data_IF_903829169855
#
_entry.id   IF_903829169855
#
_cell.length_a   1.000
_cell.length_b   1.000
_cell.length_c   1.000
_cell.angle_alpha   90.00
_cell.angle_beta   90.00
_cell.angle_gamma   90.00
#
_symmetry.space_group_name_H-M   'P 1'
#
loop_
_entity.id
_entity.type
_entity.pdbx_description
1 polymer ?
#
# COMPACT_ATOMS: atom_id res chain seq x y z
N UNK A 1 -9.36 -6.56 -4.49
CA UNK A 1 -10.39 -5.44 -3.38
C UNK A 1 -9.39 -4.88 -3.11
N UNK A 2 -7.98 -4.34 -3.10
CA UNK A 2 -7.34 -2.99 -2.88
C UNK A 2 -7.84 -1.82 -3.84
N UNK A 3 -7.34 -2.34 -5.27
CA UNK A 3 -7.32 -1.50 -6.45
C UNK A 3 -9.17 -0.87 -6.42
N UNK A 4 -10.04 -1.85 -6.08
CA UNK A 4 -11.12 -1.30 -6.62
C UNK A 4 -11.73 -0.08 -5.28
N UNK A 5 -11.27 -0.15 -4.18
CA UNK A 5 -11.44 0.40 -3.19
C UNK A 5 -10.84 2.03 -3.80
N UNK A 6 -9.20 2.05 -4.14
CA UNK A 6 -8.64 3.37 -4.80
C UNK A 6 -9.52 3.69 -5.65
N UNK A 7 -9.67 3.20 -6.82
CA UNK A 7 -10.41 3.71 -7.81
C UNK A 7 -11.38 4.40 -7.60
N UNK A 8 -12.22 3.49 -6.83
CA UNK A 8 -14.31 4.23 -6.44
C UNK A 8 -14.22 5.58 -5.88
N UNK A 9 -12.80 5.45 -5.00
CA UNK A 9 -13.18 6.75 -4.11
C UNK A 9 -11.64 7.67 -4.88
N UNK A 10 -11.30 7.74 -6.11
CA UNK A 10 -10.78 8.27 -6.74
C UNK A 10 -11.61 9.21 -7.51
N UNK A 11 -12.89 8.62 -8.05
CA UNK A 11 -13.86 8.77 -8.52
C UNK A 11 -14.89 9.73 -7.91
N UNK A 12 -14.56 9.66 -6.79
CA UNK A 12 -15.22 9.99 -5.26
C UNK A 12 -14.57 11.99 -4.90
N UNK A 13 -13.25 11.80 -5.05
CA UNK A 13 -12.07 12.39 -5.01
C UNK A 13 -12.55 13.62 -6.13
N UNK A 14 -12.29 13.19 -7.18
CA UNK A 14 -12.36 13.90 -8.26
C UNK A 14 -14.07 14.81 -8.51
N UNK A 15 -14.96 14.21 -8.26
CA UNK A 15 -16.03 14.65 -7.89
C UNK A 15 -16.11 15.98 -6.92
N UNK A 16 -15.98 15.86 -5.67
CA UNK A 16 -15.62 16.60 -4.51
C UNK A 16 -14.29 17.92 -4.61
N UNK A 17 -13.49 17.62 -5.39
CA UNK A 17 -12.16 18.17 -5.40
C UNK A 17 -12.87 19.15 -7.04
N UNK A 18 -13.44 18.51 -7.66
CA UNK A 18 -14.09 19.59 -8.52
C UNK A 18 -15.83 20.03 -8.26
N UNK A 19 -15.71 20.28 -6.82
CA UNK A 19 -17.38 20.66 -6.54
C UNK A 19 -18.60 20.55 -7.60
N UNK A 20 -18.43 18.66 -8.21
CA UNK A 20 -19.52 17.87 -8.91
C UNK A 20 -19.23 18.20 -10.32
N UNK A 21 -18.60 19.14 -10.64
CA UNK A 21 -18.53 19.70 -12.37
C UNK A 21 -17.54 18.21 -13.52
N UNK A 22 -16.89 18.10 -12.64
CA UNK A 22 -15.68 17.05 -13.32
C UNK A 22 -15.22 17.79 -14.20
N UNK A 23 -14.74 19.00 -13.56
CA UNK A 23 -14.00 19.99 -15.03
C UNK A 23 -13.21 20.50 -14.25
N UNK A 24 -11.90 21.21 -14.89
CA UNK A 24 -10.91 22.12 -14.40
C UNK A 24 -10.44 22.94 -15.15
N UNK A 25 -10.47 24.32 -15.17
CA UNK A 25 -10.17 25.09 -16.66
C UNK A 25 -11.16 24.76 -17.56
N UNK A 26 -12.23 24.85 -17.92
CA UNK A 26 -12.81 24.72 -18.83
C UNK A 26 -12.87 22.78 -19.33
N UNK A 27 -12.11 22.46 -19.17
CA UNK A 27 -11.58 21.13 -19.94
C UNK A 27 -12.22 20.14 -18.75
N UNK A 28 -13.10 18.84 -19.66
CA UNK A 28 -13.47 17.98 -18.54
C UNK A 28 -12.98 16.85 -18.18
N UNK A 29 -12.72 16.04 -17.27
CA UNK A 29 -11.84 15.13 -16.53
C UNK A 29 -12.66 13.63 -17.08
N UNK A 30 -12.08 13.16 -17.95
CA UNK A 30 -12.63 11.60 -18.72
C UNK A 30 -11.74 10.81 -17.66
N UNK A 31 -12.18 9.64 -17.15
CA UNK A 31 -11.32 8.67 -16.86
C UNK A 31 -11.60 7.69 -17.60
N UNK A 32 -10.52 7.01 -17.84
CA UNK A 32 -10.31 5.77 -18.53
C UNK A 32 -9.79 4.26 -17.66
N UNK A 33 -10.69 3.22 -17.11
CA UNK A 33 -9.98 2.42 -16.73
C UNK A 33 -9.87 1.31 -17.34
N UNK A 34 -8.18 0.83 -16.63
CA UNK A 34 -7.59 -0.63 -17.21
C UNK A 34 -7.42 -1.13 -15.65
N UNK A 35 -7.65 -2.79 -15.74
CA UNK A 35 -7.30 -3.76 -14.86
C UNK A 35 -5.76 -4.53 -15.49
N UNK A 36 -5.30 -3.86 -14.44
CA UNK A 36 -3.42 -4.97 -14.51
C UNK A 36 -3.56 -6.48 -14.06
N UNK A 37 -4.71 -6.78 -13.32
CA UNK A 37 -4.63 -8.06 -12.70
C UNK A 37 -3.15 -8.07 -11.64
N UNK A 38 -2.70 -7.28 -11.06
CA UNK A 38 -1.25 -7.53 -10.52
C UNK A 38 -0.22 -8.29 -11.54
N UNK A 39 -0.49 -7.88 -12.60
CA UNK A 39 0.34 -8.64 -13.66
C UNK A 39 1.52 -7.26 -14.17
N UNK A 40 2.51 -7.31 -13.98
CA UNK A 40 3.55 -6.35 -14.27
C UNK A 40 3.37 -6.64 -16.01
N UNK A 41 3.82 -7.22 -17.15
CA UNK A 41 3.81 -7.07 -18.17
C UNK A 41 2.35 -7.06 -18.79
N UNK A 42 1.15 -7.05 -17.77
CA UNK A 42 0.03 -6.64 -18.25
C UNK A 42 -0.42 -4.89 -17.59
N UNK A 43 0.31 -4.81 -16.56
CA UNK A 43 0.32 -3.00 -16.17
C UNK A 43 1.37 -2.37 -17.03
N UNK A 44 2.45 -2.78 -17.53
CA UNK A 44 3.33 -2.45 -18.95
C UNK A 44 2.68 -1.98 -19.88
N UNK A 45 2.18 -2.91 -20.75
CA UNK A 45 1.55 -2.91 -22.00
C UNK A 45 0.15 -2.09 -21.67
N UNK A 46 -1.00 -2.13 -20.67
CA UNK A 46 -2.39 -1.46 -20.70
C UNK A 46 -1.40 -0.16 -20.15
N UNK A 47 -0.52 0.62 -19.93
CA UNK A 47 -0.22 1.76 -19.61
C UNK A 47 0.58 2.45 -21.09
N UNK A 48 1.32 1.59 -21.68
CA UNK A 48 1.52 2.02 -23.07
C UNK A 48 0.33 2.82 -23.73
N UNK A 49 -0.62 1.92 -23.86
CA UNK A 49 -1.74 1.86 -24.91
C UNK A 49 -2.35 2.63 -24.52
N UNK A 50 -2.86 3.06 -23.06
CA UNK A 50 -3.28 4.41 -22.42
C UNK A 50 -2.77 5.70 -22.78
N UNK A 51 -1.41 5.64 -22.66
CA UNK A 51 -0.30 6.88 -23.51
C UNK A 51 -0.78 7.30 -25.28
N UNK A 52 -0.91 5.32 -25.72
CA UNK A 52 -0.37 5.77 -26.81
C UNK A 52 -1.67 5.62 -27.80
N UNK A 53 -2.32 4.71 -27.23
CA UNK A 53 -3.58 4.55 -28.55
C UNK A 53 -4.83 5.30 -27.69
N UNK A 54 -4.99 5.24 -26.41
CA UNK A 54 -6.05 6.38 -25.84
C UNK A 54 -5.46 7.79 -25.34
N UNK A 55 -4.94 8.25 -25.89
CA UNK A 55 -3.86 9.39 -25.43
C UNK A 55 -4.04 9.81 -23.98
N UNK A 56 -4.39 9.14 -23.34
CA UNK A 56 -4.57 9.90 -21.83
C UNK A 56 -3.17 11.19 -21.31
N UNK A 57 -3.84 11.92 -20.52
CA UNK A 57 -2.60 13.12 -20.32
C UNK A 57 -1.79 12.59 -19.39
N UNK A 58 -2.57 12.02 -17.85
CA UNK A 58 -1.61 11.72 -17.08
C UNK A 58 -2.75 9.74 -16.90
N UNK A 59 -1.80 8.90 -15.72
CA UNK A 59 -2.15 7.82 -15.05
C UNK A 59 -1.79 7.35 -14.14
N UNK A 60 -3.10 7.13 -13.18
CA UNK A 60 -3.32 7.12 -11.57
C UNK A 60 -3.04 5.41 -11.15
N UNK A 61 -2.01 5.01 -10.70
CA UNK A 61 -2.05 3.81 -9.68
C UNK A 61 -0.67 3.53 -9.95
N UNK A 62 -0.10 1.88 -9.87
CA UNK A 62 -1.07 0.70 -9.70
C UNK A 62 -1.36 0.55 -8.15
N UNK A 63 -1.74 -1.01 -8.09
CA UNK A 63 -1.67 -1.16 -6.29
C UNK A 63 -0.59 -2.07 -5.88
N UNK A 64 0.27 -2.70 -6.99
CA UNK A 64 1.26 -3.66 -6.87
C UNK A 64 2.21 -3.01 -7.65
N UNK A 65 3.30 -2.74 -6.00
CA UNK A 65 4.92 -2.42 -6.47
C UNK A 65 5.48 -3.08 -7.60
N UNK A 66 6.03 -4.62 -7.77
CA UNK A 66 5.72 -5.12 -9.32
C UNK A 66 5.59 -4.21 -10.08
N UNK A 67 4.55 -4.46 -10.49
CA UNK A 67 3.34 -3.55 -11.53
C UNK A 67 3.95 -2.01 -11.76
N UNK A 68 3.97 -1.47 -10.65
CA UNK A 68 4.49 0.24 -10.36
C UNK A 68 5.86 0.15 -11.41
N UNK A 69 6.84 -0.91 -10.55
CA UNK A 69 8.55 -0.56 -11.22
C UNK A 69 8.30 -1.04 -12.68
N UNK A 70 7.69 -2.28 -13.25
CA UNK A 70 7.48 -2.49 -14.61
C UNK A 70 7.02 -0.79 -15.33
N UNK A 71 6.28 -0.35 -15.01
CA UNK A 71 5.20 1.03 -15.87
C UNK A 71 6.14 2.44 -15.95
N UNK A 72 7.54 2.46 -14.71
CA UNK A 72 7.96 3.56 -14.43
C UNK A 72 8.95 3.77 -15.91
N UNK A 73 9.44 2.72 -16.54
CA UNK A 73 10.18 3.32 -18.08
C UNK A 73 9.11 3.91 -19.05
N UNK A 74 8.18 3.26 -18.95
CA UNK A 74 6.95 3.40 -19.90
C UNK A 74 6.34 4.61 -19.69
N UNK A 75 6.04 5.15 -18.17
CA UNK A 75 6.22 7.03 -18.50
C UNK A 75 7.35 7.78 -18.57
N UNK A 76 8.23 7.34 -18.50
CA UNK A 76 9.30 8.02 -19.16
C UNK A 76 9.65 7.99 -20.65
N UNK A 77 9.61 7.03 -21.32
CA UNK A 77 8.99 6.64 -22.62
C UNK A 77 8.19 7.83 -23.23
N UNK A 78 6.71 7.84 -22.93
CA UNK A 78 5.60 8.75 -23.23
C UNK A 78 6.04 10.10 -22.87
N UNK A 79 6.95 10.42 -21.88
CA UNK A 79 6.86 11.63 -21.29
C UNK A 79 5.71 12.04 -20.50
N UNK A 80 4.66 11.44 -20.08
CA UNK A 80 3.89 11.68 -19.26
C UNK A 80 3.54 10.68 -18.05
N UNK A 81 2.90 11.63 -17.22
CA UNK A 81 2.96 11.61 -15.45
C UNK A 81 2.60 10.35 -15.06
N UNK A 82 3.24 9.58 -14.37
CA UNK A 82 2.46 8.39 -13.53
C UNK A 82 2.59 8.70 -12.20
N UNK A 83 1.30 8.91 -11.68
CA UNK A 83 0.67 9.56 -10.29
C UNK A 83 0.85 7.67 -9.41
N UNK A 84 1.76 7.44 -8.93
CA UNK A 84 1.76 6.22 -8.32
C UNK A 84 0.62 6.30 -6.90
N UNK A 85 -0.23 5.45 -6.59
CA UNK A 85 -1.47 4.85 -5.81
C UNK A 85 -1.66 4.03 -5.69
N UNK A 86 -1.69 2.79 -5.20
CA UNK A 86 -1.08 2.87 -3.66
C UNK A 86 0.35 2.07 -3.47
N UNK A 87 1.37 1.80 -4.67
CA UNK A 87 2.14 1.01 -4.54
C UNK A 87 3.13 1.50 -3.91
N UNK A 88 4.01 0.62 -2.78
CA UNK A 88 4.40 1.41 -1.58
C UNK A 88 6.28 1.21 -1.88
N UNK A 89 7.26 0.19 -2.65
CA UNK A 89 7.99 -0.21 -2.90
C UNK A 89 9.41 1.37 -2.53
N UNK A 90 10.18 1.74 -1.81
CA UNK A 90 11.02 2.76 -1.99
C UNK A 90 11.64 2.83 -3.45
N UNK A 91 11.80 2.00 -3.55
CA UNK A 91 12.33 1.76 -5.20
C UNK A 91 11.89 2.89 -6.11
N UNK A 92 10.66 2.81 -5.82
CA UNK A 92 9.39 3.77 -7.14
C UNK A 92 9.60 4.88 -6.98
N UNK A 93 10.41 5.90 -5.85
CA UNK A 93 10.56 6.63 -5.33
C UNK A 93 12.11 7.18 -4.97
N UNK A 94 12.72 6.12 -5.38
CA UNK A 94 14.27 6.07 -4.95
C UNK A 94 14.94 5.84 -6.02
N UNK A 95 15.83 4.86 -6.29
CA UNK A 95 16.74 4.31 -7.29
C UNK A 95 16.31 4.07 -8.45
N UNK A 96 14.99 3.71 -8.60
CA UNK A 96 14.24 3.32 -9.89
C UNK A 96 13.09 4.49 -10.49
N UNK A 97 13.48 5.71 -9.88
CA UNK A 97 12.69 7.35 -10.09
C UNK A 97 13.04 7.95 -11.49
N UNK A 98 12.31 8.28 -12.29
CA UNK A 98 12.24 9.11 -13.37
C UNK A 98 11.35 10.43 -13.25
N UNK A 99 11.63 11.34 -14.22
CA UNK A 99 10.81 12.91 -13.48
C UNK A 99 9.65 13.21 -13.70
N UNK A 100 8.71 11.56 -14.40
CA UNK A 100 7.81 11.73 -14.51
C UNK A 100 6.77 10.83 -13.85
N UNK A 101 7.70 10.81 -12.55
CA UNK A 101 6.79 9.64 -11.59
C UNK A 101 6.63 10.87 -10.22
N UNK A 102 5.45 10.21 -10.00
CA UNK A 102 4.67 10.89 -8.82
C UNK A 102 4.45 10.49 -7.69
N UNK A 103 4.22 10.29 -6.67
CA UNK A 103 3.55 9.39 -5.59
C UNK A 103 2.62 10.46 -4.29
N UNK A 104 1.47 10.09 -4.08
CA UNK A 104 0.35 10.61 -3.51
C UNK A 104 0.76 9.70 -2.17
N UNK A 105 0.69 8.19 -2.00
CA UNK A 105 0.62 7.42 -0.97
C UNK A 105 1.87 7.67 -0.31
N UNK A 106 1.97 6.68 0.47
CA UNK A 106 3.33 6.11 1.89
C UNK A 106 4.34 5.54 0.91
N UNK A 107 5.12 5.05 2.16
CA UNK A 107 6.26 4.85 0.85
C UNK A 107 6.68 3.82 2.19
N UNK A 108 7.61 2.28 1.62
CA UNK A 108 8.10 1.29 2.73
C UNK A 108 8.74 1.78 3.72
N UNK A 109 9.13 2.86 3.75
CA UNK A 109 10.12 3.74 4.43
C UNK A 109 9.34 4.31 5.56
N UNK A 110 7.97 4.55 5.54
CA UNK A 110 7.26 5.04 6.08
C UNK A 110 6.57 4.53 6.84
N UNK A 111 5.99 2.88 6.49
CA UNK A 111 5.58 1.70 6.53
C UNK A 111 6.19 1.07 7.48
N UNK A 112 7.92 0.95 7.49
CA UNK A 112 8.38 0.48 8.06
C UNK A 112 8.86 1.42 9.80
N UNK A 113 8.79 2.75 9.82
CA UNK A 113 9.18 3.57 10.91
C UNK A 113 8.41 3.39 11.93
N UNK A 114 6.80 3.56 11.38
CA UNK A 114 5.17 3.26 11.94
C UNK A 114 5.25 1.78 13.19
N UNK A 115 5.82 0.27 12.27
CA UNK A 115 5.63 -0.65 12.77
C UNK A 115 7.12 -0.51 14.09
N UNK A 116 8.15 0.07 13.63
CA UNK A 116 9.09 -0.09 14.08
C UNK A 116 9.25 1.05 15.74
N UNK A 117 8.18 1.89 16.04
CA UNK A 117 7.43 2.72 16.75
C UNK A 117 6.64 1.63 17.98
N UNK A 118 6.40 0.72 17.54
CA UNK A 118 5.53 -0.49 18.35
C UNK A 118 6.86 -1.45 19.00
N UNK A 119 7.75 -1.97 17.95
CA UNK A 119 8.13 -3.28 17.99
C UNK A 119 9.97 -2.95 18.69
N UNK A 120 10.18 -1.96 17.98
CA UNK A 120 12.13 -1.21 18.12
C UNK A 120 11.83 -1.29 19.83
N UNK A 121 12.30 -2.01 20.58
CA UNK A 121 12.49 -2.53 22.23
C UNK A 121 13.44 -3.00 22.66
N UNK A 122 14.43 -2.88 23.27
CA UNK A 122 15.19 -3.74 24.33
C UNK A 122 14.42 -5.25 24.94
N UNK A 123 14.97 -6.03 24.53
CA UNK A 123 14.54 -7.43 24.77
C UNK A 123 13.92 -7.96 23.98
N UNK A 124 13.62 -7.59 22.77
CA UNK A 124 12.58 -7.87 21.77
C UNK A 124 13.02 -8.44 20.44
N UNK A 125 13.06 -9.79 20.08
CA UNK A 125 13.55 -10.48 19.10
C UNK A 125 12.53 -10.63 17.88
N UNK A 126 12.90 -10.16 16.53
CA UNK A 126 12.41 -10.36 15.70
C UNK A 126 12.42 -11.41 14.38
N UNK A 127 11.58 -12.13 14.07
CA UNK A 127 11.75 -12.43 12.61
C UNK A 127 11.02 -11.97 11.34
N UNK A 128 11.27 -11.89 10.56
CA UNK A 128 10.13 -11.16 9.40
C UNK A 128 9.90 -12.60 8.34
N UNK A 129 8.46 -12.34 8.13
CA UNK A 129 7.82 -13.08 6.73
C UNK A 129 7.16 -12.30 5.83
N UNK A 130 7.95 -12.32 4.37
CA UNK A 130 7.27 -11.57 3.54
C UNK A 130 7.16 -11.99 2.17
N UNK A 131 6.49 -11.61 0.90
CA UNK A 131 6.35 -11.73 -0.07
C UNK A 131 7.81 -11.57 -0.79
N UNK A 132 8.30 -12.20 -1.45
CA UNK A 132 9.28 -12.50 -2.26
C UNK A 132 8.51 -11.77 -3.79
N UNK A 133 8.84 -10.22 -3.49
CA UNK A 133 8.38 -9.53 -4.45
C UNK A 133 9.21 -7.69 -4.25
N UNK A 134 9.38 -6.90 -4.79
CA UNK A 134 9.96 -5.29 -4.64
C UNK A 134 8.66 -4.97 -3.66
N UNK A 135 7.77 -5.28 -3.10
CA UNK A 135 7.01 -5.07 -2.51
C UNK A 135 7.29 -5.35 -0.83
N UNK A 136 7.68 -6.71 -0.47
CA UNK A 136 8.47 -7.60 0.65
C UNK A 136 9.82 -7.19 0.70
N UNK A 137 10.31 -7.54 -0.34
CA UNK A 137 11.65 -6.79 0.05
C UNK A 137 12.41 -5.53 -0.16
N UNK A 138 11.46 -4.31 -0.19
CA UNK A 138 12.11 -2.96 0.16
C UNK A 138 11.37 -2.86 1.33
N UNK A 139 9.77 -3.65 1.68
CA UNK A 139 9.48 -2.90 3.26
C UNK A 139 10.93 -3.89 4.25
N UNK A 140 11.38 -5.21 4.15
CA UNK A 140 11.97 -6.01 5.20
C UNK A 140 13.31 -5.19 5.27
N UNK A 141 13.47 -4.24 3.85
CA UNK A 141 14.85 -3.61 3.60
C UNK A 141 14.83 -1.84 4.59
N UNK A 142 13.83 -1.40 4.71
CA UNK A 142 13.00 -0.25 5.61
C UNK A 142 13.13 -0.76 7.06
N UNK A 143 11.96 -1.60 7.26
CA UNK A 143 12.16 -2.21 8.93
C UNK A 143 13.37 -2.62 9.18
N UNK A 144 14.32 -3.16 8.76
CA UNK A 144 15.74 -3.59 9.25
C UNK A 144 16.32 -2.28 9.17
N UNK A 145 16.26 -1.28 8.52
CA UNK A 145 17.24 0.41 8.42
C UNK A 145 16.47 0.49 9.67
N UNK A 146 15.38 0.34 10.22
CA UNK A 146 14.46 1.22 11.02
C UNK A 146 14.57 1.14 12.72
N UNK A 147 14.94 -0.24 12.56
CA UNK A 147 14.89 -0.79 13.58
C UNK A 147 16.39 -1.02 14.53
N UNK A 148 16.60 -0.49 15.98
CA UNK A 148 18.10 -0.04 15.87
C UNK A 148 18.19 -1.12 17.54
N UNK A 149 17.37 -1.32 18.41
CA UNK A 149 16.96 -1.68 19.88
C UNK A 149 16.71 -3.58 19.71
N UNK A 150 15.59 -3.41 18.95
CA UNK A 150 15.17 -4.77 19.01
C UNK A 150 16.30 -6.02 18.14
N UNK A 151 16.68 -7.04 18.11
CA UNK A 151 17.03 -7.72 17.35
C UNK A 151 16.45 -8.86 16.67
N UNK A 152 17.12 -8.32 15.17
CA UNK A 152 16.67 -9.42 13.82
C UNK A 152 17.21 -10.29 13.70
N UNK A 153 17.02 -11.86 13.60
CA UNK A 153 17.40 -12.68 13.62
C UNK A 153 17.21 -13.85 12.01
N UNK A 154 16.06 -13.70 11.51
CA UNK A 154 15.76 -14.00 10.29
C UNK A 154 14.92 -13.22 9.56
N UNK A 155 15.17 -13.74 7.93
CA UNK A 155 14.42 -12.84 7.18
C UNK A 155 13.98 -14.01 6.17
N UNK A 156 12.59 -14.42 6.14
CA UNK A 156 11.90 -15.41 5.11
C UNK A 156 10.97 -14.53 4.23
N UNK A 157 11.25 -15.16 2.66
CA UNK A 157 10.70 -14.70 1.68
C UNK A 157 10.23 -16.04 1.26
N UNK A 158 8.98 -15.43 1.09
CA UNK A 158 8.41 -16.74 0.59
C UNK A 158 7.10 -16.52 -1.03
N UNK A 159 7.09 -17.33 -1.86
CA UNK A 159 6.59 -16.40 -3.63
C UNK A 159 5.20 -16.38 -3.47
N UNK A 160 4.92 -15.17 -4.07
CA UNK A 160 3.59 -14.44 -3.60
C UNK A 160 2.45 -15.54 -3.79
N UNK A 161 2.37 -16.20 -4.67
CA UNK A 161 1.48 -17.38 -4.78
C UNK A 161 1.01 -18.27 -3.66
N UNK A 162 2.17 -18.20 -2.41
CA UNK A 162 2.59 -19.24 -1.29
C UNK A 162 0.87 -18.79 -0.58
N UNK A 163 0.19 -20.42 -0.65
CA UNK A 163 -0.95 -20.53 -0.04
C UNK A 163 -0.73 -21.45 1.36
N UNK A 164 0.06 -22.23 1.40
CA UNK A 164 1.14 -23.10 2.59
C UNK A 164 1.94 -22.50 3.03
N UNK A 165 1.90 -22.29 4.57
CA UNK A 165 2.91 -21.04 5.15
C UNK A 165 3.52 -22.01 6.27
N UNK A 166 3.22 -23.74 6.39
CA UNK A 166 3.61 -24.32 7.56
C UNK A 166 5.23 -24.24 6.99
N UNK A 167 5.90 -24.22 6.29
CA UNK A 167 7.46 -24.71 6.16
C UNK A 167 8.31 -23.76 6.63
N UNK A 168 7.39 -22.27 5.96
CA UNK A 168 8.48 -21.04 6.28
C UNK A 168 8.56 -20.94 8.18
N UNK A 169 6.92 -20.96 8.41
CA UNK A 169 6.67 -20.60 9.54
C UNK A 169 7.54 -21.42 10.64
N UNK A 170 7.81 -22.92 10.24
CA UNK A 170 8.06 -23.43 11.33
C UNK A 170 9.66 -23.11 11.40
N UNK A 171 10.38 -22.47 10.22
CA UNK A 171 11.61 -22.09 10.02
C UNK A 171 12.02 -20.56 10.79
N UNK A 172 10.93 -19.69 11.13
CA UNK A 172 10.76 -18.76 12.01
C UNK A 172 10.75 -19.32 13.39
N UNK A 173 9.98 -20.39 13.46
CA UNK A 173 9.80 -20.95 15.03
C UNK A 173 10.48 -21.23 15.79
N UNK A 174 11.88 -22.08 15.10
CA UNK A 174 13.09 -22.86 15.45
C UNK A 174 14.21 -21.59 15.27
N UNK A 175 13.89 -20.48 14.53
CA UNK A 175 14.97 -19.39 14.82
C UNK A 175 14.50 -18.81 16.67
N UNK A 176 13.27 -18.26 16.75
CA UNK A 176 12.54 -17.46 17.63
C UNK A 176 12.80 -18.24 19.35
N UNK A 177 12.06 -19.47 18.97
CA UNK A 177 12.01 -20.16 20.01
C UNK A 177 12.69 -20.25 21.08
N UNK A 178 13.88 -20.69 20.87
CA UNK A 178 14.79 -20.65 22.00
C UNK A 178 15.70 -18.82 22.42
N UNK A 179 15.30 -17.72 21.56
CA UNK A 179 15.69 -16.41 21.92
C UNK A 179 15.15 -15.87 23.42
N UNK A 180 15.62 -15.21 24.38
CA UNK A 180 14.95 -14.78 26.15
C UNK A 180 14.04 -13.66 25.12
N UNK A 181 13.10 -13.01 26.14
CA UNK A 181 12.51 -12.31 25.79
C UNK A 181 11.02 -12.53 25.52
N UNK A 182 10.46 -10.84 24.72
CA UNK A 182 9.61 -11.06 23.65
C UNK A 182 10.00 -11.14 22.18
N UNK A 183 9.12 -11.99 21.48
CA UNK A 183 9.62 -12.90 20.47
C UNK A 183 8.67 -12.72 19.18
N UNK A 184 8.36 -12.00 18.39
CA UNK A 184 7.48 -11.46 17.10
C UNK A 184 8.13 -12.23 16.26
N UNK A 185 6.98 -11.91 14.77
CA UNK A 185 6.66 -12.53 13.56
C UNK A 185 6.10 -11.27 13.38
N UNK A 186 7.77 -10.63 12.60
CA UNK A 186 6.91 -9.33 12.09
C UNK A 186 6.65 -9.61 9.98
N UNK A 187 4.75 -9.33 9.76
CA UNK A 187 4.60 -10.48 8.58
C UNK A 187 4.31 -9.03 7.84
N UNK A 188 4.97 -9.31 6.61
CA UNK A 188 4.93 -8.10 5.28
C UNK A 188 3.96 -8.91 4.15
N UNK A 189 2.73 -8.73 3.96
CA UNK A 189 2.26 -9.66 3.30
C UNK A 189 0.67 -9.17 2.82
N UNK A 190 0.55 -8.78 1.34
CA UNK A 190 -0.33 -8.23 0.67
C UNK A 190 -1.17 -9.43 -0.21
N UNK A 191 -2.29 -9.19 0.12
CA UNK A 191 -3.52 -10.49 -0.08
C UNK A 191 -3.28 -11.56 0.53
N UNK A 192 -3.45 -12.84 0.22
CA UNK A 192 -3.78 -13.89 0.99
C UNK A 192 -3.53 -13.90 2.55
N UNK A 193 -3.54 -14.66 2.99
CA UNK A 193 -3.43 -14.32 4.37
C UNK A 193 -2.41 -15.32 4.98
N UNK A 194 -1.00 -15.08 5.59
CA UNK A 194 -0.65 -15.78 6.24
C UNK A 194 -0.81 -16.16 8.04
N UNK A 195 -1.74 -15.61 8.42
CA UNK A 195 -2.48 -15.34 9.91
C UNK A 195 -2.55 -17.18 9.95
N UNK A 196 -3.02 -17.47 9.28
CA UNK A 196 -3.33 -19.23 9.96
C UNK A 196 -1.46 -19.61 10.72
N UNK A 197 -0.30 -19.16 10.14
CA UNK A 197 0.80 -19.56 11.20
C UNK A 197 0.08 -19.35 12.42
N UNK A 198 -0.67 -18.82 13.28
CA UNK A 198 -1.01 -18.62 14.57
C UNK A 198 -1.52 -20.22 14.72
N UNK A 199 -2.28 -20.76 13.95
CA UNK A 199 -2.36 -22.07 14.75
C UNK A 199 -1.54 -22.96 14.47
N UNK A 200 -0.37 -22.96 14.12
CA UNK A 200 1.13 -23.17 14.71
C UNK A 200 1.72 -23.65 16.36
N UNK A 201 0.90 -23.49 17.31
CA UNK A 201 1.36 -23.56 18.48
C UNK A 201 2.38 -22.12 19.00
N UNK A 202 2.24 -21.13 18.21
CA UNK A 202 3.45 -19.86 18.68
C UNK A 202 3.49 -19.55 19.53
N UNK A 203 2.06 -19.53 20.24
CA UNK A 203 2.15 -19.18 21.97
C UNK A 203 2.90 -20.00 23.22
N UNK A 204 2.57 -21.37 22.67
CA UNK A 204 3.86 -22.47 23.17
C UNK A 204 4.88 -22.37 23.46
N UNK A 205 5.54 -21.39 22.26
CA UNK A 205 7.34 -20.80 22.41
C UNK A 205 7.66 -19.11 22.16
N UNK A 206 5.77 -18.85 23.36
CA UNK A 206 5.73 -17.15 23.46
C UNK A 206 6.52 -16.46 22.11
N UNK A 207 5.81 -16.24 21.17
CA UNK A 207 5.92 -15.54 19.47
C UNK A 207 4.29 -15.20 19.50
N UNK A 208 4.61 -14.00 19.17
CA UNK A 208 3.67 -13.10 18.69
C UNK A 208 3.53 -12.99 17.32
N UNK A 209 2.29 -12.46 16.67
CA UNK A 209 2.41 -11.87 15.20
C UNK A 209 2.03 -10.14 15.35
N UNK A 210 3.38 -10.08 14.57
CA UNK A 210 2.66 -8.34 14.02
C UNK A 210 2.48 -7.73 12.74
N UNK A 211 1.80 -7.08 12.13
CA UNK A 211 2.05 -6.71 10.97
C UNK A 211 1.44 -5.34 10.69
N UNK A 212 1.22 -4.47 9.61
CA UNK A 212 1.39 -3.48 8.71
C UNK A 212 0.17 -3.56 7.93
N UNK A 213 -0.44 -2.41 7.54
CA UNK A 213 -1.18 -1.70 6.33
C UNK A 213 -2.51 -2.60 6.66
N UNK A 214 -3.38 -2.55 8.38
CA UNK A 214 -4.33 -3.05 7.71
C UNK A 214 -5.42 -2.27 7.52
N UNK A 215 -6.57 -3.20 6.68
CA UNK A 215 -7.74 -2.49 6.54
C UNK A 215 -9.02 -2.80 7.13
N UNK A 216 -9.67 -2.06 7.00
CA UNK A 216 -11.09 -2.80 8.12
C UNK A 216 -11.23 -4.59 8.76
N UNK A 217 -11.16 -5.09 7.79
CA UNK A 217 -11.54 -6.73 7.13
C UNK A 217 -10.31 -7.46 7.85
N UNK A 218 -9.13 -7.33 7.66
CA UNK A 218 -8.24 -7.81 8.21
C UNK A 218 -8.17 -7.37 9.57
N UNK A 219 -8.67 -6.16 9.83
CA UNK A 219 -8.88 -5.98 11.63
C UNK A 219 -9.74 -6.56 12.49
N UNK A 220 -10.60 -6.63 11.53
CA UNK A 220 -11.86 -7.50 12.29
C UNK A 220 -11.65 -9.23 12.51
N UNK A 221 -10.48 -9.45 11.15
CA UNK A 221 -10.34 -10.98 11.45
C UNK A 221 -9.77 -11.02 12.61
N UNK A 222 -8.79 -9.90 13.30
CA UNK A 222 -8.07 -10.26 14.88
C UNK A 222 -8.50 -10.86 15.67
N UNK A 223 -9.94 -10.58 15.99
CA UNK A 223 -10.54 -11.26 17.00
C UNK A 223 -10.57 -12.45 16.75
N UNK A 224 -10.29 -13.32 16.40
CA UNK A 224 -9.46 -14.96 16.38
C UNK A 224 -8.27 -14.94 16.36
N UNK A 225 -7.40 -14.15 16.72
CA UNK A 225 -6.08 -14.44 16.60
C UNK A 225 -5.81 -13.36 17.72
N UNK A 226 -6.11 -13.51 18.99
CA UNK A 226 -5.24 -12.68 20.33
C UNK A 226 -4.32 -12.73 20.51
N UNK A 227 -3.93 -11.20 20.94
CA UNK A 227 -2.15 -10.71 20.73
C UNK A 227 -1.65 -10.35 19.64
N UNK A 228 -2.26 -10.42 18.43
CA UNK A 228 -2.00 -9.94 17.31
C UNK A 228 -1.86 -8.19 17.62
N UNK A 229 -0.40 -7.43 17.01
CA UNK A 229 -0.26 -6.30 17.37
C UNK A 229 -0.68 -6.15 15.50
N UNK A 230 -0.65 -4.70 15.21
CA UNK A 230 -1.14 -4.17 13.49
C UNK A 230 -1.09 -2.70 13.75
N UNK A 231 -0.34 -1.78 13.28
CA UNK A 231 -0.42 -0.83 12.62
C UNK A 231 -1.53 -0.38 11.11
N UNK A 232 -2.68 0.41 11.62
CA UNK A 232 -3.29 0.86 10.75
C UNK A 232 -2.98 2.53 10.58
N UNK A 233 -2.98 2.65 8.82
CA UNK A 233 -2.21 3.77 8.24
C UNK A 233 -3.51 4.68 8.33
N UNK A 234 -4.91 4.16 8.04
CA UNK A 234 -5.67 5.13 8.13
C UNK A 234 -7.01 4.31 9.03
N UNK A 235 -7.58 5.29 9.94
CA UNK A 235 -8.68 4.94 10.37
C UNK A 235 -10.03 6.26 10.21
N UNK A 236 -10.77 6.02 9.84
CA UNK A 236 -11.81 7.00 9.21
C UNK A 236 -12.03 8.35 10.63
N UNK A 237 -12.25 7.30 11.88
CA UNK A 237 -12.68 8.10 13.00
C UNK A 237 -11.26 9.08 13.67
N UNK A 238 -10.08 8.95 13.23
CA UNK A 238 -9.37 9.67 13.53
C UNK A 238 -8.62 11.14 12.93
N UNK A 239 -8.77 10.99 11.63
CA UNK A 239 -8.66 12.69 11.13
C UNK A 239 -9.95 13.31 11.46
N UNK A 240 -9.59 14.51 12.31
CA UNK A 240 -10.46 15.54 12.41
C UNK A 240 -9.94 16.74 11.42
N UNK A 241 -10.75 16.61 9.96
CA UNK A 241 -10.61 17.58 9.46
C UNK A 241 -11.85 17.76 8.45
N UNK A 242 -12.12 18.90 7.72
CA UNK A 242 -13.02 18.66 6.80
C UNK A 242 -13.26 17.94 5.51
N UNK A 243 -12.22 17.55 4.97
CA UNK A 243 -12.12 16.76 4.01
C UNK A 243 -12.19 14.78 4.44
N UNK A 244 -11.68 14.84 5.71
CA UNK A 244 -12.19 13.07 6.09
C UNK A 244 -13.94 13.13 6.31
N UNK A 245 -14.22 14.46 7.16
CA UNK A 245 -15.66 13.90 7.43
C UNK A 245 -16.74 14.11 5.95
N UNK A 246 -16.48 15.19 4.77
CA UNK A 246 -16.78 14.61 3.76
C UNK A 246 -16.63 13.07 3.49
N UNK A 247 -15.63 12.65 3.13
CA UNK A 247 -14.88 11.21 2.61
C UNK A 247 -15.92 10.48 3.65
N UNK A 248 -16.14 10.27 5.08
CA UNK A 248 -16.90 9.96 5.55
C UNK A 248 -18.47 9.64 5.37
N UNK A 249 -18.86 11.18 5.45
CA UNK A 249 -20.20 10.98 5.28
C UNK A 249 -20.96 10.75 3.17
N UNK A 250 -19.91 10.79 2.43
CA UNK A 250 -20.10 10.27 1.36
C UNK A 250 -19.74 9.16 1.04
N UNK A 251 -18.91 8.43 1.83
CA UNK A 251 -18.82 6.75 1.74
C UNK A 251 -19.96 6.14 2.39
N UNK A 252 -20.59 6.60 3.45
CA UNK A 252 -21.69 5.80 4.04
C UNK A 252 -22.71 6.14 3.18
N UNK A 253 -23.01 7.06 2.84
CA UNK A 253 -24.30 7.33 1.77
C UNK A 253 -24.19 6.26 0.84
N UNK A 254 -23.17 6.17 0.42
CA UNK A 254 -22.78 5.25 -1.53
C UNK A 254 -22.75 3.90 -0.67
N UNK A 255 -21.86 3.53 0.27
CA UNK A 255 -21.82 1.97 0.54
C UNK A 255 -22.61 1.39 1.77
N UNK A 256 -22.73 2.09 2.72
CA UNK A 256 -23.07 1.93 3.97
C UNK A 256 -22.02 1.22 4.93
N UNK A 257 -21.06 1.69 4.79
CA UNK A 257 -19.80 1.86 5.10
C UNK A 257 -19.00 2.30 5.50
N UNK A 258 -17.98 1.99 6.29
CA UNK A 258 -17.12 4.00 6.80
C UNK A 258 -16.03 3.45 5.49
N UNK A 259 -15.50 4.31 5.17
CA UNK A 259 -13.97 4.62 4.43
C UNK A 259 -12.85 4.10 4.69
N UNK A 260 -11.84 3.22 3.64
CA UNK A 260 -10.75 2.47 4.30
C UNK A 260 -9.61 3.03 4.36
N UNK A 261 -8.47 2.20 4.40
CA UNK A 261 -7.34 3.16 3.78
C UNK A 261 -7.08 3.32 2.12
N UNK A 262 -7.12 2.26 1.91
CA UNK A 262 -6.96 2.24 0.37
C UNK A 262 -8.33 2.95 -0.86
N UNK A 263 -9.44 3.48 0.30
CA UNK A 263 -10.21 4.77 -0.44
C UNK A 263 -9.69 5.69 -0.01
N UNK A 264 -9.56 6.36 1.39
CA UNK A 264 -8.63 7.47 1.67
C UNK A 264 -7.73 7.86 0.80
N UNK A 265 -6.89 6.59 0.24
CA UNK A 265 -5.27 6.79 -0.74
C UNK A 265 -6.17 7.58 -1.95
N UNK A 266 -7.31 6.75 -2.77
CA UNK A 266 -7.97 7.12 -3.56
C UNK A 266 -7.91 8.58 -3.87
N UNK A 267 -9.21 8.59 -3.15
CA UNK A 267 -9.45 10.54 -2.66
C UNK A 267 -8.16 11.06 -2.52
N UNK A 268 -7.30 10.98 -1.94
CA UNK A 268 -6.54 11.92 -2.15
C UNK A 268 -5.08 12.06 -3.21
N UNK A 269 -5.44 11.21 -3.63
CA UNK A 269 -4.53 11.14 -5.01
C UNK A 269 -5.34 12.00 -6.43
N UNK A 270 -6.45 11.53 -6.30
CA UNK A 270 -7.91 12.54 -7.01
C UNK A 270 -7.45 14.10 -6.83
N UNK A 271 -7.24 14.38 -5.64
CA UNK A 271 -7.11 15.86 -5.11
C UNK A 271 -6.29 16.31 -5.22
N UNK A 272 -4.86 15.82 -5.43
CA UNK A 272 -3.55 16.04 -5.82
C UNK A 272 -3.69 16.16 -7.78
N UNK A 273 -4.21 15.48 -8.44
CA UNK A 273 -4.63 15.98 -9.35
C UNK A 273 -5.41 16.95 -9.79
N UNK A 274 -6.35 17.25 -9.05
CA UNK A 274 -7.49 18.32 -9.58
C UNK A 274 -6.34 19.62 -8.88
N UNK A 275 -5.44 19.62 -8.54
CA UNK A 275 -4.94 20.99 -7.42
C UNK A 275 -3.76 21.08 -8.37
N UNK A 276 -3.06 20.33 -9.24
CA UNK A 276 -2.08 20.23 -9.90
C UNK A 276 -2.78 20.79 -11.43
N UNK A 277 -3.71 20.44 -12.00
CA UNK A 277 -4.87 20.89 -12.92
C UNK A 277 -4.64 22.35 -12.96
N UNK A 278 -5.65 23.17 -11.26
CA UNK A 278 -6.09 23.87 -10.95
C UNK A 278 -4.92 24.69 -11.15
N UNK A 279 -3.45 24.41 -10.57
CA UNK A 279 -2.76 25.46 -10.80
C UNK A 279 -1.98 25.46 -12.18
N UNK A 280 -2.12 24.87 -12.59
CA UNK A 280 -1.43 24.88 -14.59
C UNK A 280 -2.22 25.47 -15.52
N UNK A 281 -3.68 25.79 -14.94
CA UNK A 281 -4.64 26.37 -15.72
C UNK A 281 -4.84 25.42 -16.78
N UNK A 282 -5.02 24.12 -16.49
CA UNK A 282 -5.78 22.98 -17.50
C UNK A 282 -4.77 22.15 -17.99
N UNK A 283 -3.03 22.92 -18.08
CA UNK A 283 -2.13 22.28 -18.91
C UNK A 283 -1.33 21.27 -17.99
N UNK A 284 -1.65 20.13 -18.89
CA UNK A 284 -1.16 18.60 -18.37
C UNK A 284 0.64 18.19 -18.17
N UNK A 285 1.15 19.30 -19.72
CA UNK A 285 2.57 19.20 -19.41
C UNK A 285 3.50 19.67 -18.82
N UNK A 286 2.98 20.60 -17.57
CA UNK A 286 3.28 21.50 -16.74
C UNK A 286 3.13 21.48 -15.24
N UNK A 287 1.90 20.09 -15.14
CA UNK A 287 1.27 19.53 -14.18
C UNK A 287 1.76 19.41 -13.09
#
# INVERSE_FOLDING_TARGET
AYGKQTQTCFMMGLDYATGGTMQVAGKKIVVIEKDDQGKPDLGKSQLAAAYGDDKVDLAVGPTASPVALAMLPVAEEYKKILLVEPAVADSITGDKWNPYIFRTGRNSSQDAIANAVALDKEGVTIATMAQDSAFGRDGVKAFKESVKKAKLVHEEYLPPATTDFTAGAQRLIDKLKDQPGRKVIFIIWAGGNPFKIADMDLKRHGIEIATGGNILPAMAAYKNFPGMEGAAYYYFGIPKNPVNEVLVAQHYQQFKAPPDFFTAGGFSAAMAVVTALKKTNGDTASA
#
